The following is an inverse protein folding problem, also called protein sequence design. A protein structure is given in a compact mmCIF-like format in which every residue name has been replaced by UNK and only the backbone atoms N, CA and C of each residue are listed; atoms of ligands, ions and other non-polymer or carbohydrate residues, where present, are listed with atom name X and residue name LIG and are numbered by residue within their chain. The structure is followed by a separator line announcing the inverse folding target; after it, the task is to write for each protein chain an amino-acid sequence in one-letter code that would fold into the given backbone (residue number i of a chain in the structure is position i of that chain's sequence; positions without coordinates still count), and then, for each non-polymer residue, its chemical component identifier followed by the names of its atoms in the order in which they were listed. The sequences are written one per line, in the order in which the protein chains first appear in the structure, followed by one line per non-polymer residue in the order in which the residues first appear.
data_IF_107120227663
#
_entry.id   IF_107120227663
#
_cell.length_a   1.000
_cell.length_b   1.000
_cell.length_c   1.000
_cell.angle_alpha   90.00
_cell.angle_beta   90.00
_cell.angle_gamma   90.00
#
_symmetry.space_group_name_H-M   'P 1'
#
loop_
_entity.id
_entity.type
_entity.pdbx_description
1 polymer ?
#
# COMPACT_ATOMS: atom_id res chain seq x y z
N UNK A 1 3.16 -3.04 29.26
CA UNK A 1 3.53 -2.68 28.12
C UNK A 1 1.81 -1.77 27.72
N UNK A 2 2.42 -0.57 27.54
CA UNK A 2 1.35 0.74 26.90
C UNK A 2 1.32 0.70 25.45
N UNK A 3 0.86 -0.21 24.93
CA UNK A 3 0.60 -0.19 23.29
C UNK A 3 1.13 1.04 22.42
N UNK A 4 0.37 2.26 23.14
CA UNK A 4 0.68 3.42 22.40
C UNK A 4 2.18 4.16 22.63
N UNK A 5 2.33 4.00 24.36
CA UNK A 5 3.62 4.58 24.54
C UNK A 5 5.02 4.29 24.42
N UNK A 6 4.74 2.38 24.80
CA UNK A 6 6.21 2.07 24.61
C UNK A 6 6.57 1.16 23.50
N UNK A 7 5.46 1.50 22.63
CA UNK A 7 5.89 0.43 21.00
C UNK A 7 6.47 1.77 20.24
N UNK A 8 7.23 1.58 19.95
CA UNK A 8 8.10 2.55 18.70
C UNK A 8 7.23 2.00 17.28
N UNK A 9 6.88 3.54 16.47
CA UNK A 9 6.65 2.87 15.23
C UNK A 9 7.88 2.93 13.74
N UNK A 10 8.93 2.74 14.46
CA UNK A 10 9.92 3.00 13.76
C UNK A 10 11.21 1.87 13.78
N UNK A 11 11.17 0.86 14.50
CA UNK A 11 11.99 -0.35 14.68
C UNK A 11 12.49 -1.19 13.43
N UNK A 12 13.41 -0.56 13.15
CA UNK A 12 14.28 -1.66 12.13
C UNK A 12 14.19 -3.28 12.44
N UNK A 13 14.02 -3.90 13.40
CA UNK A 13 13.82 -5.29 13.97
C UNK A 13 12.44 -5.70 13.77
N UNK A 14 11.52 -4.73 14.02
CA UNK A 14 9.99 -5.70 13.48
C UNK A 14 10.18 -5.77 12.19
N UNK A 15 10.62 -4.10 11.54
CA UNK A 15 10.50 -3.90 9.82
C UNK A 15 11.38 -5.46 8.86
N UNK A 16 12.11 -5.97 9.93
CA UNK A 16 13.15 -6.91 9.51
C UNK A 16 11.59 -8.52 9.20
N UNK A 17 10.90 -8.50 9.76
CA UNK A 17 9.95 -9.50 9.79
C UNK A 17 9.52 -9.59 8.37
N UNK A 18 9.62 -8.13 7.55
CA UNK A 18 8.73 -8.22 6.56
C UNK A 18 9.65 -8.61 5.36
N UNK A 19 10.93 -9.19 5.78
CA UNK A 19 12.20 -9.17 4.85
C UNK A 19 12.83 -10.62 4.56
N UNK A 20 12.76 -11.10 6.14
CA UNK A 20 13.07 -12.52 6.21
C UNK A 20 12.54 -13.02 7.25
N UNK A 21 13.07 -14.25 7.85
CA UNK A 21 12.44 -15.41 9.25
C UNK A 21 13.58 -15.04 9.71
N UNK A 22 14.48 -14.20 9.77
CA UNK A 22 16.09 -14.56 10.78
C UNK A 22 16.22 -14.11 12.28
N UNK A 23 15.03 -12.64 12.01
CA UNK A 23 14.80 -12.07 12.94
C UNK A 23 14.15 -12.74 14.52
N UNK A 24 13.52 -13.71 13.71
CA UNK A 24 12.26 -14.64 14.61
C UNK A 24 13.46 -16.14 14.67
N UNK A 25 14.73 -16.24 14.30
CA UNK A 25 15.77 -17.67 14.76
C UNK A 25 15.37 -18.52 14.30
N UNK A 26 14.56 -18.28 12.89
CA UNK A 26 13.90 -19.59 12.72
C UNK A 26 13.92 -19.95 10.41
N UNK A 27 14.05 -21.05 10.15
CA UNK A 27 14.01 -21.13 8.97
C UNK A 27 12.86 -21.36 7.82
N UNK A 28 13.39 -21.01 6.70
CA UNK A 28 11.36 -21.09 6.09
C UNK A 28 11.62 -22.54 5.93
N UNK A 29 11.89 -23.44 6.09
CA UNK A 29 11.78 -24.57 5.95
C UNK A 29 10.94 -25.45 7.48
N UNK A 30 11.03 -24.61 8.53
CA UNK A 30 10.55 -24.70 9.70
C UNK A 30 8.87 -24.42 9.69
N UNK A 31 8.83 -23.73 8.82
CA UNK A 31 7.43 -22.79 8.61
C UNK A 31 6.66 -23.17 7.03
N UNK A 32 6.91 -24.36 6.76
CA UNK A 32 6.14 -24.67 5.11
C UNK A 32 7.10 -23.97 4.13
N UNK A 33 8.23 -22.93 3.96
CA UNK A 33 8.47 -22.48 2.69
C UNK A 33 8.16 -21.12 3.14
N UNK A 34 7.73 -20.26 3.67
CA UNK A 34 7.40 -19.39 4.30
C UNK A 34 8.72 -18.13 4.25
N UNK A 35 8.80 -17.49 3.46
CA UNK A 35 9.99 -16.52 3.86
C UNK A 35 9.83 -15.76 4.34
N UNK A 36 9.26 -15.11 5.00
CA UNK A 36 8.66 -13.84 5.66
C UNK A 36 8.27 -14.05 6.93
N UNK A 37 8.50 -12.80 7.94
CA UNK A 37 8.21 -13.53 9.36
C UNK A 37 6.48 -13.04 9.58
N UNK A 38 6.03 -12.60 8.79
CA UNK A 38 4.92 -11.86 9.07
C UNK A 38 3.45 -12.94 9.15
N UNK A 39 3.62 -14.27 9.22
CA UNK A 39 2.96 -15.54 9.86
C UNK A 39 2.52 -15.13 11.06
N UNK A 40 0.75 -15.41 10.94
CA UNK A 40 0.09 -14.79 12.45
C UNK A 40 -0.23 -13.49 12.08
N UNK A 41 0.56 -12.14 11.67
CA UNK A 41 0.54 -10.84 11.60
C UNK A 41 -0.80 -10.37 10.33
N UNK A 42 -1.92 -9.60 11.38
CA UNK A 42 -2.84 -9.43 10.75
C UNK A 42 -2.58 -8.65 9.48
N UNK A 43 -3.51 -8.49 8.90
CA UNK A 43 -3.38 -7.65 7.51
C UNK A 43 -1.75 -8.28 6.18
N UNK A 44 -1.13 -8.50 6.97
CA UNK A 44 0.09 -9.30 6.21
C UNK A 44 0.54 -10.75 6.13
N UNK A 45 -0.63 -12.00 6.66
CA UNK A 45 -0.29 -13.12 7.16
C UNK A 45 -0.69 -14.03 6.04
N UNK A 46 -1.71 -13.58 4.83
CA UNK A 46 -2.31 -14.02 3.91
C UNK A 46 -0.96 -13.88 2.76
N UNK A 47 -1.16 -15.24 1.79
CA UNK A 47 -0.21 -15.65 0.66
C UNK A 47 -0.51 -14.34 0.11
N UNK A 48 -1.32 -13.73 -0.34
CA UNK A 48 -1.93 -12.78 -0.91
C UNK A 48 -0.71 -11.52 -0.22
N UNK A 49 -1.00 -11.15 0.72
CA UNK A 49 -0.35 -9.52 0.72
C UNK A 49 1.14 -10.18 1.19
N UNK A 50 1.48 -11.19 1.72
CA UNK A 50 3.14 -12.19 1.56
C UNK A 50 3.73 -11.68 0.09
N UNK A 51 2.67 -12.07 -0.31
CA UNK A 51 3.44 -11.46 -2.07
C UNK A 51 3.93 -10.07 -2.77
N UNK A 52 2.95 -9.43 -1.75
CA UNK A 52 2.90 -7.78 -2.02
C UNK A 52 3.88 -7.47 -1.09
N UNK A 53 3.93 -8.02 -0.02
CA UNK A 53 5.56 -7.63 0.64
C UNK A 53 6.92 -7.82 -0.09
N UNK A 54 6.63 -9.37 -0.70
CA UNK A 54 8.11 -9.75 -1.86
C UNK A 54 8.06 -8.97 -2.57
N UNK A 55 7.15 -8.87 -3.39
CA UNK A 55 7.55 -7.27 -4.94
C UNK A 55 7.78 -6.49 -4.30
N UNK A 56 6.98 -5.53 -3.45
CA UNK A 56 7.75 -4.11 -3.23
C UNK A 56 8.62 -3.65 -1.99
N UNK A 57 9.28 -5.03 -0.93
CA UNK A 57 9.97 -4.68 -0.30
C UNK A 57 9.85 -3.57 0.66
N UNK A 58 9.07 -3.35 1.35
CA UNK A 58 8.63 -2.19 2.65
C UNK A 58 9.83 -1.96 3.30
N UNK A 59 10.22 -0.60 3.49
CA UNK A 59 11.24 -0.22 4.21
C UNK A 59 11.13 0.93 5.75
N UNK A 60 9.23 1.10 5.18
CA UNK A 60 8.69 1.94 6.42
C UNK A 60 7.41 1.11 6.71
N UNK A 61 7.09 2.06 7.79
CA UNK A 61 5.56 1.97 8.10
C UNK A 61 4.54 2.66 7.13
N UNK A 62 5.05 3.92 6.58
CA UNK A 62 4.64 4.35 5.35
C UNK A 62 4.12 3.15 4.23
N UNK A 63 5.45 2.64 4.13
CA UNK A 63 5.31 1.93 3.35
C UNK A 63 4.27 0.28 3.70
N UNK A 64 4.39 -0.36 4.55
CA UNK A 64 3.19 -0.91 4.75
C UNK A 64 1.94 -0.31 4.74
N UNK A 65 1.55 1.05 4.88
CA UNK A 65 0.37 1.66 5.16
C UNK A 65 -0.19 1.21 3.64
N UNK A 66 0.57 1.27 2.86
CA UNK A 66 0.34 1.70 1.06
C UNK A 66 -0.01 0.08 0.62
N UNK A 67 0.98 -0.96 1.30
CA UNK A 67 0.22 -2.20 1.13
C UNK A 67 -0.73 -3.07 1.63
N UNK A 68 -1.14 -2.04 2.65
CA UNK A 68 -2.59 -2.58 2.98
C UNK A 68 -3.56 -1.66 2.39
N UNK A 69 -3.51 -0.39 1.51
CA UNK A 69 -4.28 0.40 0.67
C UNK A 69 -4.47 -0.74 -0.44
N UNK A 70 -3.25 -1.22 -0.99
CA UNK A 70 -2.95 -1.97 -2.25
C UNK A 70 -4.00 -3.17 -2.22
N UNK A 71 -4.25 -4.02 -1.47
CA UNK A 71 -4.51 -5.35 -0.72
C UNK A 71 -6.28 -5.26 -0.24
N UNK A 72 -6.61 -4.17 0.03
CA UNK A 72 -8.09 -4.07 0.38
C UNK A 72 -8.64 -3.40 -0.75
N UNK A 73 -8.22 -3.09 -1.73
CA UNK A 73 -8.55 -2.36 -3.15
C UNK A 73 -9.62 -3.72 -4.15
N UNK A 74 -10.11 -3.31 -5.06
CA UNK A 74 -10.09 -3.99 -6.07
C UNK A 74 -9.51 -3.35 -7.44
N UNK A 75 -8.94 -4.19 -7.97
CA UNK A 75 -7.90 -4.30 -9.54
C UNK A 75 -7.28 -2.67 -8.93
N UNK A 76 -6.87 -2.33 -7.81
CA UNK A 76 -5.69 -1.10 -7.40
C UNK A 76 -4.48 -1.90 -7.79
N UNK A 77 -4.49 -3.30 -6.46
CA UNK A 77 -2.75 -4.13 -7.36
C UNK A 77 -2.91 -4.73 -8.36
N UNK A 78 -3.35 -6.06 -8.42
CA UNK A 78 -3.32 -6.97 -9.57
C UNK A 78 -3.79 -6.42 -10.87
N UNK A 79 -2.82 -6.42 -11.92
CA UNK A 79 -3.50 -5.95 -13.33
C UNK A 79 -3.57 -4.20 -13.50
N UNK A 80 -2.50 -3.94 -12.25
CA UNK A 80 -2.47 -2.43 -12.46
C UNK A 80 -1.05 -2.00 -11.78
N UNK A 81 -1.10 -1.87 -9.91
CA UNK A 81 0.20 -1.21 -9.68
C UNK A 81 1.37 -2.11 -9.59
N UNK A 82 0.99 -3.93 -9.48
CA UNK A 82 1.59 -4.82 -9.51
C UNK A 82 2.47 -4.51 -10.96
N UNK A 83 1.87 -4.64 -11.90
CA UNK A 83 2.89 -4.46 -13.26
C UNK A 83 3.29 -3.37 -13.47
N UNK A 84 2.79 -2.00 -12.69
CA UNK A 84 3.79 -0.78 -13.08
C UNK A 84 4.83 -1.01 -12.22
N UNK A 85 4.80 -1.72 -11.18
CA UNK A 85 6.14 -1.59 -9.63
C UNK A 85 6.98 -2.33 -10.59
N UNK A 86 6.30 -3.84 -11.11
CA UNK A 86 7.31 -5.07 -11.63
C UNK A 86 8.51 -4.60 -12.62
N UNK A 87 7.86 -3.78 -13.59
CA UNK A 87 7.96 -3.16 -14.87
C UNK A 87 9.08 -1.55 -14.74
N UNK A 88 9.28 -1.55 -13.42
CA UNK A 88 10.13 0.04 -12.88
C UNK A 88 9.45 0.74 -13.70
N UNK A 89 8.33 0.91 -14.33
CA UNK A 89 7.31 2.15 -14.62
C UNK A 89 6.93 3.24 -13.09
N UNK A 90 7.12 3.14 -12.03
CA UNK A 90 6.39 3.46 -11.05
C UNK A 90 7.23 2.65 -9.58
N UNK A 91 7.07 3.10 -8.32
CA UNK A 91 7.48 2.44 -6.70
C UNK A 91 6.44 2.62 -6.37
N UNK A 92 6.66 1.48 -5.22
CA UNK A 92 5.56 1.78 -4.03
C UNK A 92 5.01 3.02 -3.73
N UNK A 93 6.17 3.78 -3.33
CA UNK A 93 5.53 5.33 -2.98
C UNK A 93 4.54 6.72 -3.93
N UNK A 94 4.84 6.14 -5.38
CA UNK A 94 4.47 6.73 -6.35
C UNK A 94 3.44 6.03 -6.78
N UNK A 95 2.84 4.77 -6.39
CA UNK A 95 1.83 4.15 -7.05
C UNK A 95 0.73 4.34 -6.53
N UNK A 96 -0.74 4.33 -6.81
CA UNK A 96 -2.03 4.50 -6.39
C UNK A 96 -2.41 3.66 -5.60
N UNK A 97 -2.32 3.57 -4.19
CA UNK A 97 -2.43 2.97 -2.76
C UNK A 97 -3.75 2.90 -2.57
N UNK A 98 -4.23 3.95 -2.04
CA UNK A 98 -5.38 4.45 -1.16
C UNK A 98 -6.29 5.87 -2.36
N UNK A 99 -7.53 5.94 -2.11
CA UNK A 99 -8.41 6.75 -2.59
C UNK A 99 -7.97 8.24 -2.52
N UNK A 100 -7.10 8.93 -1.36
CA UNK A 100 -6.52 9.84 -0.85
C UNK A 100 -5.38 10.02 -1.62
N UNK A 101 -4.53 9.08 -2.13
CA UNK A 101 -3.28 9.41 -3.14
C UNK A 101 -3.62 9.69 -4.18
N UNK A 102 -4.91 9.85 -4.49
CA UNK A 102 -5.25 10.28 -6.02
C UNK A 102 -5.55 12.01 -6.10
N UNK A 103 -6.62 12.19 -5.03
CA UNK A 103 -6.92 13.72 -4.54
C UNK A 103 -5.30 14.74 -3.86
N UNK A 104 -4.46 14.15 -3.85
CA UNK A 104 -3.49 14.85 -3.09
C UNK A 104 -2.04 15.22 -4.07
N UNK A 105 -2.14 14.05 -5.09
CA UNK A 105 -1.29 14.02 -6.45
C UNK A 105 -1.74 14.85 -7.15
N UNK A 106 -3.40 14.83 -7.38
CA UNK A 106 -3.73 15.57 -8.44
C UNK A 106 -3.52 17.11 -8.27
N UNK A 107 -3.73 17.18 -6.78
CA UNK A 107 -3.40 18.56 -6.45
C UNK A 107 -1.84 19.41 -6.57
N UNK A 108 -1.03 17.98 -6.13
CA UNK A 108 0.23 18.73 -6.37
C UNK A 108 0.57 18.50 -7.62
N UNK A 109 0.14 17.97 -8.59
CA UNK A 109 0.04 18.55 -10.46
C UNK A 109 -0.39 19.77 -11.03
N UNK A 110 -1.25 20.39 -9.67
CA UNK A 110 -2.07 21.93 -9.84
C UNK A 110 -3.35 22.22 -10.32
N UNK A 111 -3.54 20.34 -10.22
CA UNK A 111 -5.27 20.59 -10.58
C UNK A 111 -6.14 21.50 -9.52
N UNK A 112 -7.46 22.22 -9.80
CA UNK A 112 -8.17 22.16 -9.02
C UNK A 112 -8.61 21.48 -7.88
N UNK A 113 -8.48 21.90 -6.51
CA UNK A 113 -8.82 20.75 -5.64
C UNK A 113 -10.38 20.19 -5.43
N UNK A 114 -11.62 21.19 -5.67
CA UNK A 114 -12.86 20.25 -5.92
C UNK A 114 -12.66 19.47 -7.12
N UNK A 115 -12.21 19.40 -8.46
CA UNK A 115 -11.89 18.64 -9.86
C UNK A 115 -11.17 17.33 -9.10
N UNK A 116 -9.52 17.18 -8.32
CA UNK A 116 -9.23 16.52 -7.68
C UNK A 116 -9.87 15.43 -7.31
N UNK A 117 -10.90 15.84 -6.16
CA UNK A 117 -11.60 15.39 -5.26
C UNK A 117 -12.76 14.73 -5.84
N UNK A 118 -13.22 15.36 -7.51
CA UNK A 118 -14.30 15.00 -8.17
C UNK A 118 -13.78 13.43 -8.77
N UNK A 119 -12.22 13.67 -9.78
CA UNK A 119 -11.79 12.71 -10.20
C UNK A 119 -11.25 11.33 -9.13
N UNK A 120 -11.08 11.29 -8.11
CA UNK A 120 -10.99 10.44 -6.85
C UNK A 120 -12.36 10.17 -6.75
N UNK A 121 -13.41 10.45 -6.38
CA UNK A 121 -14.63 10.03 -6.10
C UNK A 121 -15.47 9.19 -7.25
N UNK A 122 -14.93 9.55 -8.11
CA UNK A 122 -15.56 8.84 -9.99
C UNK A 122 -14.46 7.60 -9.51
N UNK A 123 -13.09 7.50 -9.40
CA UNK A 123 -12.14 6.73 -9.61
C UNK A 123 -12.91 5.21 -8.19
N UNK A 124 -12.83 5.88 -7.24
CA UNK A 124 -13.08 5.11 -5.88
C UNK A 124 -14.43 4.39 -6.42
N UNK A 125 -15.49 4.66 -7.14
CA UNK A 125 -16.72 4.05 -7.45
C UNK A 125 -16.99 3.48 -8.72
N UNK A 126 -15.70 3.56 -9.23
CA UNK A 126 -15.40 2.93 -10.64
C UNK A 126 -16.83 3.65 -11.74
N UNK A 127 -16.42 4.83 -11.44
CA UNK A 127 -17.24 5.70 -12.89
C UNK A 127 -16.47 5.98 -13.73
N UNK A 128 -17.17 5.87 -14.67
CA UNK A 128 -16.05 6.22 -16.01
C UNK A 128 -15.62 8.02 -15.93
N UNK A 129 -14.39 7.86 -16.18
CA UNK A 129 -13.71 9.64 -16.00
C UNK A 129 -14.17 10.03 -17.28
N UNK A 130 -14.11 11.46 -17.11
CA UNK A 130 -15.02 12.38 -18.27
C UNK A 130 -13.52 12.95 -19.01
N UNK A 131 -13.79 12.72 -20.77
CA UNK A 131 -12.37 13.22 -21.77
C UNK A 131 -12.04 14.58 -20.95
N UNK A 132 -12.80 15.27 -20.32
CA UNK A 132 -12.19 16.41 -20.06
C UNK A 132 -11.40 16.77 -18.78
N UNK A 133 -11.80 15.88 -17.92
CA UNK A 133 -10.83 15.77 -16.89
C UNK A 133 -9.20 14.48 -17.24
N UNK A 134 -9.48 13.88 -18.16
CA UNK A 134 -8.33 13.32 -18.43
C UNK A 134 -6.95 14.38 -19.35
N UNK A 135 -8.32 15.34 -20.07
CA UNK A 135 -6.94 15.56 -20.48
C UNK A 135 -6.70 17.25 -19.79
N UNK A 136 -7.53 17.42 -18.71
CA UNK A 136 -6.75 18.54 -17.54
C UNK A 136 -5.65 17.61 -16.87
N UNK A 137 -5.48 16.21 -17.00
CA UNK A 137 -4.64 15.74 -16.44
C UNK A 137 -3.44 15.74 -16.91
N UNK A 138 -3.57 15.50 -17.52
CA UNK A 138 -2.35 15.43 -19.42
C UNK A 138 -1.49 17.08 -19.37
N UNK A 139 -3.02 17.83 -19.38
CA UNK A 139 -2.39 19.44 -19.65
C UNK A 139 -1.32 19.91 -18.24
N UNK A 140 -1.69 19.19 -16.90
CA UNK A 140 -0.81 19.52 -15.88
C UNK A 140 0.17 18.53 -15.67
N UNK A 141 0.53 17.44 -16.66
CA UNK A 141 1.83 16.80 -16.56
C UNK A 141 1.71 15.47 -15.92
N UNK A 142 0.42 14.89 -15.68
CA UNK A 142 -0.04 13.82 -15.23
C UNK A 142 0.27 12.84 -16.39
N UNK A 143 1.21 11.31 -15.84
CA UNK A 143 1.51 10.51 -17.08
C UNK A 143 0.37 9.76 -17.60
N UNK A 144 0.36 9.38 -18.67
CA UNK A 144 -0.73 8.92 -19.29
C UNK A 144 -1.11 7.03 -18.49
N UNK A 145 0.25 6.12 -18.02
CA UNK A 145 0.23 5.22 -16.90
C UNK A 145 -1.02 5.42 -15.52
N UNK A 146 -0.51 6.63 -14.71
CA UNK A 146 -1.65 7.29 -13.93
C UNK A 146 -3.17 7.36 -14.27
N UNK A 147 -3.43 7.82 -15.57
CA UNK A 147 -4.59 8.10 -16.11
C UNK A 147 -5.12 6.88 -15.80
N UNK A 148 -4.67 5.64 -16.97
CA UNK A 148 -4.91 4.70 -16.93
C UNK A 148 -5.18 3.64 -15.88
N UNK A 149 -4.16 3.27 -15.06
CA UNK A 149 -4.52 3.18 -13.61
C UNK A 149 -5.94 3.49 -13.27
N UNK A 150 -6.18 4.57 -12.80
CA UNK A 150 -7.55 5.51 -12.16
C UNK A 150 -8.44 4.62 -13.06
N UNK A 151 -8.27 4.72 -14.33
CA UNK A 151 -10.02 3.62 -15.42
C UNK A 151 -9.84 2.32 -15.12
N UNK A 152 -8.83 1.64 -14.34
CA UNK A 152 -8.82 0.20 -13.95
C UNK A 152 -9.27 0.24 -12.75
N UNK A 153 -9.36 0.80 -11.61
CA UNK A 153 -9.90 0.41 -10.22
C UNK A 153 -11.34 0.58 -10.39
N UNK A 154 -11.58 -0.49 -9.32
CA UNK A 154 -12.99 -0.60 -8.36
C UNK A 154 -13.53 -0.35 -7.69
N UNK A 155 -12.89 -0.07 -6.83
CA UNK A 155 -13.12 -0.26 -5.36
C UNK A 155 -11.47 0.38 -4.52
N UNK A 156 -11.49 1.56 -4.02
CA UNK A 156 -10.47 1.76 -3.42
C UNK A 156 -10.40 1.96 -2.01
N UNK A 157 -9.69 1.82 -1.10
CA UNK A 157 -9.46 1.93 0.78
C UNK A 157 -9.38 3.12 0.91
N UNK A 158 -9.66 3.72 2.14
CA UNK A 158 -9.23 4.90 2.64
C UNK A 158 -8.11 4.56 3.17
N UNK A 159 -7.22 5.89 3.29
CA UNK A 159 -5.80 5.62 3.84
C UNK A 159 -5.52 5.70 5.28
N UNK A 160 -6.72 6.50 6.33
CA UNK A 160 -6.72 6.78 7.70
C UNK A 160 -7.44 5.47 8.19
N UNK A 161 -8.36 4.59 7.20
CA UNK A 161 -8.40 3.39 7.70
C UNK A 161 -7.23 2.21 7.68
N UNK A 162 -6.74 2.38 6.53
CA UNK A 162 -5.50 1.49 6.48
C UNK A 162 -4.38 1.66 7.09
N UNK A 163 -4.60 2.70 7.74
CA UNK A 163 -2.81 3.12 8.91
C UNK A 163 -3.58 2.95 10.41
N UNK A 164 -4.64 2.96 10.55
CA UNK A 164 -5.07 2.52 11.78
C UNK A 164 -5.04 0.94 11.90
N UNK A 165 -5.62 0.22 10.98
CA UNK A 165 -5.18 -1.57 10.86
C UNK A 165 -3.61 -1.80 10.76
N UNK A 166 -2.46 -0.91 9.78
CA UNK A 166 -1.15 -1.13 9.92
C UNK A 166 -0.54 -1.10 10.97
N UNK A 167 -0.92 0.00 11.92
CA UNK A 167 -0.68 0.20 13.47
C UNK A 167 -0.92 -0.88 14.57
N UNK A 168 -2.04 -1.36 14.45
CA UNK A 168 -2.02 -2.31 14.92
C UNK A 168 -1.70 -3.81 14.59
N UNK A 169 -1.40 -3.80 13.32
CA UNK A 169 -0.86 -4.97 12.95
C UNK A 169 0.64 -5.32 13.00
N UNK A 170 1.61 -3.50 13.18
CA UNK A 170 2.70 -3.18 13.39
C UNK A 170 3.13 -3.64 14.94
N UNK A 171 2.39 -3.11 15.81
CA UNK A 171 2.08 -3.71 17.17
C UNK A 171 2.56 -4.89 17.15
N UNK A 172 1.50 -5.59 17.15
CA UNK A 172 1.53 -7.50 17.37
C UNK A 172 2.36 -7.92 16.43
N UNK A 173 3.35 -7.28 15.49
CA UNK A 173 4.42 -7.70 14.89
C UNK A 173 5.50 -7.14 16.08
N UNK A 174 5.93 -5.98 16.75
CA UNK A 174 6.62 -5.60 17.97
C UNK A 174 6.74 -6.99 18.67
N UNK A 175 5.20 -7.28 19.25
CA UNK A 175 5.09 -7.75 20.51
C UNK A 175 6.03 -9.52 19.96
N UNK A 176 5.64 -9.70 18.77
CA UNK A 176 5.99 -11.44 17.67
C UNK A 176 7.78 -11.24 17.98
N UNK A 177 8.36 -10.23 17.86
CA UNK A 177 9.89 -9.85 17.96
C UNK A 177 10.58 -9.85 19.30
N UNK A 178 9.76 -9.39 20.26
CA UNK A 178 10.42 -8.87 21.67
C UNK A 178 9.63 -9.59 22.77
N UNK A 179 8.46 -10.27 22.43
CA UNK A 179 7.70 -10.70 23.64
C UNK A 179 7.62 -12.06 22.94
N UNK A 180 8.32 -13.07 22.39
CA UNK A 180 7.87 -14.55 21.34
C UNK A 180 7.02 -15.26 22.47
#
# INVERSE_FOLDING_TARGET
LDPVKDIPLDSKEVMSLFQSTEILGIKPEDIHGVKLGCLGIPEFGTGFAMQMVVDTKPQYLSDLIRISGLSHGTDVYLNNAQDLILNGITTLRDAICCRDDIMVYLMHMGLDPSESFTIMEATRKHKPLKEEWCQDMRDHGVPEWYIDACKKIKYMFPKAHAAAYVMMAYRVAYCKVFYP
#
